data_IF_720899009253
#
_entry.id   IF_720899009253
#
_cell.length_a   1.000
_cell.length_b   1.000
_cell.length_c   1.000
_cell.angle_alpha   90.00
_cell.angle_beta   90.00
_cell.angle_gamma   90.00
#
_symmetry.space_group_name_H-M   'P 1'
#
loop_
_entity.id
_entity.type
_entity.pdbx_description
1 polymer ?
#
# COMPACT_ATOMS: atom_id res chain seq x y z
N UNK A 1 19.59 -16.77 -14.25
CA UNK A 1 18.50 -16.95 -13.72
C UNK A 1 18.07 -18.60 -13.55
N UNK A 2 18.00 -19.27 -14.79
CA UNK A 2 17.58 -20.85 -14.53
C UNK A 2 18.60 -21.64 -13.39
N UNK A 3 19.99 -21.24 -13.20
CA UNK A 3 20.32 -21.92 -12.28
C UNK A 3 20.27 -21.69 -11.20
N UNK A 4 19.89 -20.46 -11.02
CA UNK A 4 19.27 -20.29 -9.58
C UNK A 4 17.64 -21.05 -9.14
N UNK A 5 16.69 -20.83 -10.14
CA UNK A 5 15.58 -21.33 -10.18
C UNK A 5 15.81 -23.19 -9.72
N UNK A 6 16.88 -23.57 -10.25
CA UNK A 6 17.37 -25.22 -10.29
C UNK A 6 17.77 -25.60 -8.66
N UNK A 7 18.47 -24.36 -8.57
CA UNK A 7 18.63 -24.34 -7.07
C UNK A 7 18.25 -24.29 -5.91
N UNK A 8 16.59 -23.36 -5.80
CA UNK A 8 15.61 -22.97 -5.02
C UNK A 8 14.97 -24.04 -4.97
N UNK A 9 14.63 -25.10 -6.30
CA UNK A 9 13.46 -25.71 -6.32
C UNK A 9 14.13 -26.95 -5.39
N UNK A 10 15.66 -27.20 -5.23
CA UNK A 10 15.79 -28.34 -4.06
C UNK A 10 15.65 -28.14 -3.38
N UNK A 11 15.17 -27.04 -2.57
CA UNK A 11 15.49 -26.62 -1.29
C UNK A 11 14.10 -26.27 -0.82
N UNK A 12 13.14 -26.20 -2.17
CA UNK A 12 11.81 -25.68 -1.74
C UNK A 12 10.63 -26.02 -0.58
N UNK A 13 10.76 -27.29 -0.47
CA UNK A 13 9.81 -27.98 0.22
C UNK A 13 10.44 -28.06 1.81
N UNK A 14 11.47 -27.89 1.72
CA UNK A 14 12.35 -27.98 3.41
C UNK A 14 12.36 -26.94 3.66
N UNK A 15 12.12 -25.48 2.95
CA UNK A 15 12.23 -23.98 3.38
C UNK A 15 10.67 -23.57 4.53
N UNK A 16 9.59 -24.53 3.44
CA UNK A 16 8.20 -25.18 4.37
C UNK A 16 8.38 -26.12 5.42
N UNK A 17 8.57 -26.91 5.40
CA UNK A 17 8.65 -28.09 6.41
C UNK A 17 9.79 -27.18 7.75
N UNK A 18 11.32 -26.57 7.99
CA UNK A 18 11.31 -25.84 8.93
C UNK A 18 10.59 -25.15 9.23
N UNK A 19 9.98 -23.95 8.75
CA UNK A 19 9.67 -22.84 8.96
C UNK A 19 8.28 -23.20 10.20
N UNK A 20 7.88 -24.59 10.60
CA UNK A 20 7.09 -25.06 11.67
C UNK A 20 7.92 -24.99 12.80
N UNK A 21 7.75 -23.50 13.23
CA UNK A 21 7.93 -23.05 14.83
C UNK A 21 7.46 -22.22 15.29
N UNK A 22 7.20 -21.84 16.93
CA UNK A 22 6.29 -21.07 17.63
C UNK A 22 7.05 -19.44 17.54
N UNK A 23 8.58 -19.53 17.34
CA UNK A 23 9.39 -18.22 16.73
C UNK A 23 8.53 -17.66 14.93
N UNK A 24 8.41 -18.72 14.43
CA UNK A 24 7.73 -18.31 12.93
C UNK A 24 6.06 -17.83 13.16
N UNK A 25 5.59 -18.43 13.81
CA UNK A 25 3.86 -18.26 14.66
C UNK A 25 4.14 -16.59 14.83
N UNK A 26 5.08 -16.70 15.90
CA UNK A 26 5.05 -14.83 16.58
C UNK A 26 5.37 -13.74 15.33
N UNK A 27 6.31 -14.49 14.60
CA UNK A 27 6.77 -13.10 13.50
C UNK A 27 5.63 -13.37 12.71
N UNK A 28 4.78 -14.24 11.94
CA UNK A 28 3.69 -14.00 11.43
C UNK A 28 2.71 -13.02 11.37
N UNK A 29 2.55 -13.32 12.90
CA UNK A 29 1.10 -12.57 13.36
C UNK A 29 1.84 -10.79 13.64
N UNK A 30 2.82 -10.83 13.32
CA UNK A 30 3.55 -9.64 13.54
C UNK A 30 3.49 -8.88 12.60
N UNK A 31 4.33 -9.65 10.85
CA UNK A 31 4.05 -9.32 9.75
C UNK A 31 2.84 -8.86 9.61
N UNK A 32 2.04 -9.96 9.66
CA UNK A 32 0.48 -9.71 9.28
C UNK A 32 0.01 -8.49 9.76
N UNK A 33 0.27 -7.95 10.94
CA UNK A 33 -0.50 -6.75 11.51
C UNK A 33 0.48 -5.50 10.70
N UNK A 34 1.84 -5.62 10.66
CA UNK A 34 2.76 -4.70 10.38
C UNK A 34 2.05 -4.75 8.41
N UNK A 35 1.84 -5.32 8.12
CA UNK A 35 1.37 -5.35 6.70
C UNK A 35 -0.35 -4.92 6.13
N UNK A 36 -0.69 -5.24 7.28
CA UNK A 36 -2.65 -4.61 7.30
C UNK A 36 -2.88 -3.48 7.43
N UNK A 37 -1.91 -2.94 8.29
CA UNK A 37 -2.48 -1.34 8.28
C UNK A 37 -2.06 -0.52 7.64
N UNK A 38 -0.78 -0.44 7.09
CA UNK A 38 -1.00 0.48 6.05
C UNK A 38 -2.04 0.22 4.71
N UNK A 39 -2.13 -1.12 4.30
CA UNK A 39 -3.11 -1.02 3.38
C UNK A 39 -3.89 -0.76 3.54
N UNK A 40 -4.81 -1.06 4.72
CA UNK A 40 -6.00 -0.63 4.67
C UNK A 40 -5.82 1.08 5.05
N UNK A 41 -5.08 1.36 6.04
CA UNK A 41 -5.06 3.08 6.06
C UNK A 41 -4.51 3.93 4.37
N UNK A 42 -3.90 2.99 3.39
CA UNK A 42 -3.95 3.42 2.13
C UNK A 42 -4.73 3.46 0.86
N UNK A 43 -5.65 2.09 1.35
CA UNK A 43 -6.46 2.11 0.45
C UNK A 43 -7.90 2.78 0.71
N UNK A 44 -7.54 3.37 1.95
CA UNK A 44 -9.13 4.42 2.47
C UNK A 44 -8.66 5.74 1.64
N UNK A 45 -7.21 6.08 2.06
CA UNK A 45 -6.77 7.31 1.18
C UNK A 45 -7.37 7.02 -0.45
N UNK A 46 -6.68 6.44 -0.52
CA UNK A 46 -6.72 6.08 -2.36
C UNK A 46 -8.32 6.08 -2.64
N UNK A 47 -9.34 5.26 -1.64
CA UNK A 47 -10.70 5.60 -2.11
C UNK A 47 -11.36 7.08 -2.20
N UNK A 48 -10.60 7.67 -1.10
CA UNK A 48 -11.05 9.17 -0.83
C UNK A 48 -10.64 9.86 -2.25
N UNK A 49 -9.45 9.59 -2.20
CA UNK A 49 -8.34 10.56 -3.52
C UNK A 49 -9.14 10.23 -4.85
N UNK A 50 -9.75 8.82 -5.43
CA UNK A 50 -10.26 8.84 -6.23
C UNK A 50 -11.69 8.56 -6.71
N UNK A 51 -12.47 9.05 -5.63
CA UNK A 51 -13.72 9.38 -5.61
C UNK A 51 -14.47 7.76 -5.80
N UNK A 52 -14.04 6.78 -5.11
CA UNK A 52 -14.35 5.88 -4.48
C UNK A 52 -14.18 4.99 -6.27
N UNK A 53 -13.35 5.48 -6.95
CA UNK A 53 -13.05 4.37 -8.30
C UNK A 53 -12.55 3.03 -7.76
N UNK A 54 -11.75 3.38 -6.63
CA UNK A 54 -11.01 1.75 -5.71
C UNK A 54 -11.01 1.78 -4.43
N UNK A 55 -11.91 0.48 -3.95
CA UNK A 55 -11.85 1.02 -2.61
C UNK A 55 -10.65 0.63 -1.66
N UNK A 56 -10.94 0.27 -0.64
CA UNK A 56 -10.26 -0.08 0.44
C UNK A 56 -10.12 -1.85 0.30
N UNK A 57 -11.36 -2.76 0.10
CA UNK A 57 -11.10 -3.81 0.08
C UNK A 57 -10.69 -4.31 -1.58
N UNK A 58 -11.03 -3.73 -2.32
CA UNK A 58 -9.75 -4.17 -3.63
C UNK A 58 -8.96 -4.33 -3.48
N UNK A 59 -8.13 -2.86 -2.71
CA UNK A 59 -6.77 -2.72 -2.44
C UNK A 59 -6.09 -3.78 -1.37
N UNK A 60 -6.99 -4.06 -0.36
CA UNK A 60 -6.36 -5.79 0.83
C UNK A 60 -6.80 -6.90 -0.40
N UNK A 61 -7.34 -7.03 -1.52
CA UNK A 61 -7.51 -8.36 -2.17
C UNK A 61 -6.15 -8.24 -3.19
N UNK A 62 -6.19 -7.47 -3.79
CA UNK A 62 -4.61 -7.24 -4.50
C UNK A 62 -3.41 -7.21 -3.39
N UNK A 63 -3.56 -6.58 -2.37
CA UNK A 63 -2.33 -7.34 -1.62
C UNK A 63 -2.00 -8.64 -1.03
N UNK A 64 -3.39 -9.49 -0.67
CA UNK A 64 -3.28 -10.43 -0.90
C UNK A 64 -3.27 -11.49 -1.52
N UNK A 65 -3.61 -11.24 -3.24
CA UNK A 65 -3.35 -12.09 -4.49
C UNK A 65 -1.47 -11.85 -4.40
N UNK A 66 -1.59 -10.49 -4.38
CA UNK A 66 0.18 -9.90 -4.82
C UNK A 66 1.02 -11.11 -3.72
N UNK A 67 0.90 -11.11 -2.37
CA UNK A 67 1.27 -12.03 -1.05
C UNK A 67 1.45 -13.26 -1.41
N UNK A 68 0.49 -13.98 -2.30
CA UNK A 68 0.33 -15.40 -1.96
C UNK A 68 1.27 -15.75 -3.46
N UNK A 69 0.87 -15.09 -4.31
CA UNK A 69 1.99 -15.21 -5.85
C UNK A 69 3.23 -14.73 -5.13
N UNK A 70 4.17 -13.73 -4.57
CA UNK A 70 5.23 -13.85 -4.02
C UNK A 70 5.63 -14.82 -3.25
N UNK A 71 4.79 -15.64 -2.53
CA UNK A 71 5.29 -16.31 -1.61
C UNK A 71 5.48 -17.84 -2.15
N UNK A 72 4.72 -18.05 -3.32
CA UNK A 72 5.12 -19.02 -3.96
C UNK A 72 5.99 -19.33 -5.23
N UNK A 73 6.15 -18.21 -5.83
CA UNK A 73 7.39 -18.00 -6.58
C UNK A 73 8.97 -17.25 -6.50
N UNK A 74 8.59 -16.10 -5.09
CA UNK A 74 9.59 -15.43 -4.82
C UNK A 74 11.31 -15.98 -4.05
N UNK A 75 12.16 -15.56 -4.58
CA UNK A 75 13.16 -16.58 -4.03
C UNK A 75 13.70 -15.97 -2.61
N UNK A 76 12.81 -15.10 -2.01
CA UNK A 76 13.67 -14.45 -0.65
C UNK A 76 12.79 -14.24 0.40
N UNK A 77 12.91 -14.89 1.35
CA UNK A 77 11.76 -15.39 2.71
C UNK A 77 11.49 -13.83 3.33
N UNK A 78 12.31 -12.59 3.50
CA UNK A 78 12.11 -11.76 4.12
C UNK A 78 11.38 -10.61 3.41
N UNK A 79 11.46 -10.48 2.08
CA UNK A 79 10.76 -9.37 1.32
C UNK A 79 9.09 -9.05 1.97
N UNK A 80 8.66 -7.81 2.58
CA UNK A 80 7.85 -7.15 3.09
C UNK A 80 7.00 -6.54 1.53
N UNK A 81 5.68 -6.62 1.24
CA UNK A 81 5.26 -6.20 0.23
C UNK A 81 3.71 -5.26 0.90
N UNK A 82 3.95 -4.04 0.63
CA UNK A 82 2.85 -3.21 1.18
C UNK A 82 2.84 -1.34 0.38
N UNK A 83 1.84 -1.41 0.87
CA UNK A 83 1.56 -0.18 -0.05
C UNK A 83 2.66 1.27 0.50
N UNK A 84 2.73 1.94 -0.22
CA UNK A 84 3.52 3.32 -0.08
C UNK A 84 3.31 4.47 -0.26
N UNK A 85 3.44 5.49 0.65
CA UNK A 85 3.07 7.04 0.53
C UNK A 85 3.00 7.78 -1.17
N UNK A 86 4.32 7.62 -1.03
CA UNK A 86 4.80 8.28 -2.82
C UNK A 86 4.07 7.66 -3.89
N UNK A 87 3.71 6.20 -3.83
CA UNK A 87 2.68 5.71 -4.44
C UNK A 87 0.83 5.95 -4.39
N UNK A 88 0.95 6.43 -3.32
CA UNK A 88 -0.78 6.80 -3.33
C UNK A 88 -0.62 8.56 -3.69
N UNK A 89 0.58 9.20 -3.35
CA UNK A 89 0.35 10.66 -4.35
C UNK A 89 0.70 10.46 -5.79
N UNK A 90 1.12 9.73 -5.92
CA UNK A 90 1.36 9.11 -7.88
C UNK A 90 -0.02 8.62 -8.44
N UNK A 91 -0.70 8.15 -7.12
CA UNK A 91 -2.34 7.95 -7.94
C UNK A 91 -3.28 8.76 -7.77
N UNK A 92 -3.21 9.67 -6.96
CA UNK A 92 -3.88 11.05 -6.69
C UNK A 92 -3.32 11.68 -8.10
N UNK A 93 -2.11 11.98 -8.33
CA UNK A 93 -1.92 12.88 -9.83
C UNK A 93 -2.44 12.11 -10.87
N UNK A 94 -2.29 10.79 -11.33
CA UNK A 94 -2.85 10.23 -11.88
C UNK A 94 -4.18 10.43 -12.14
N UNK A 95 -5.27 10.48 -11.08
CA UNK A 95 -6.35 10.64 -11.07
C UNK A 95 -6.62 11.78 -11.79
N UNK A 96 -6.17 12.76 -10.94
CA UNK A 96 -6.27 14.57 -11.13
C UNK A 96 -6.11 14.78 -12.82
N UNK A 97 -5.04 13.68 -13.04
CA UNK A 97 -4.60 13.84 -14.78
C UNK A 97 -5.91 12.68 -15.87
N UNK A 98 -6.67 12.02 -15.55
CA UNK A 98 -7.62 11.47 -15.92
C UNK A 98 -9.09 12.35 -16.29
N UNK A 99 -8.96 13.13 -15.06
CA UNK A 99 -10.36 13.66 -14.83
C UNK A 99 -9.99 15.22 -15.78
N UNK A 100 -9.16 15.31 -16.04
CA UNK A 100 -8.51 16.82 -16.70
C UNK A 100 -8.83 16.45 -17.82
N UNK A 101 -7.81 15.09 -18.65
CA UNK A 101 -8.32 14.77 -19.92
C UNK A 101 -9.46 13.79 -20.53
N UNK A 102 -10.56 13.97 -19.81
CA UNK A 102 -11.61 12.68 -19.89
C UNK A 102 -11.10 11.42 -19.92
N UNK A 103 -10.12 10.64 -19.61
CA UNK A 103 -9.18 9.45 -19.79
C UNK A 103 -10.39 8.59 -18.73
N UNK A 104 -10.30 7.28 -18.88
CA UNK A 104 -10.97 6.22 -17.54
C UNK A 104 -9.48 5.42 -17.14
N UNK A 105 -9.67 6.57 -15.74
CA UNK A 105 -8.63 5.81 -15.21
C UNK A 105 -8.18 4.50 -14.50
N UNK A 106 -9.17 3.62 -14.11
CA UNK A 106 -8.92 2.19 -14.65
C UNK A 106 -7.57 1.55 -15.47
N UNK A 107 -8.14 1.93 -17.13
CA UNK A 107 -7.88 1.56 -18.44
C UNK A 107 -6.24 1.87 -18.03
N UNK A 108 -5.89 3.46 -17.94
CA UNK A 108 -4.87 4.00 -17.73
C UNK A 108 -3.71 3.70 -16.92
N UNK A 109 -4.49 2.84 -15.93
CA UNK A 109 -3.64 2.26 -14.38
C UNK A 109 -3.12 0.92 -14.77
N UNK A 110 -3.70 0.37 -15.45
CA UNK A 110 -3.97 -0.68 -16.04
C UNK A 110 -2.58 -1.01 -17.14
N UNK A 111 -2.97 -0.25 -17.96
CA UNK A 111 -1.61 -0.01 -18.50
C UNK A 111 -0.05 0.50 -18.33
N UNK A 112 -0.78 1.43 -17.42
CA UNK A 112 1.04 2.02 -16.55
C UNK A 112 1.51 0.35 -15.85
N UNK A 113 0.51 -0.63 -15.03
CA UNK A 113 1.20 -1.35 -14.88
C UNK A 113 1.52 -2.19 -15.34
N UNK A 114 0.78 -2.66 -16.54
CA UNK A 114 1.57 -3.88 -17.61
C UNK A 114 3.07 -3.08 -18.36
N UNK A 115 2.81 -1.83 -18.91
CA UNK A 115 4.72 -1.20 -18.78
C UNK A 115 5.26 -1.17 -17.63
N UNK A 116 4.99 -1.17 -17.09
CA UNK A 116 6.02 -1.02 -15.90
C UNK A 116 6.17 -2.76 -15.77
N UNK A 117 5.66 -3.74 -15.79
CA UNK A 117 6.10 -5.07 -15.67
C UNK A 117 6.58 -5.60 -16.72
N UNK A 118 6.53 -4.98 -17.87
CA UNK A 118 7.43 -5.27 -19.10
C UNK A 118 8.86 -4.71 -18.96
N UNK A 119 8.99 -3.68 -18.35
CA UNK A 119 10.25 -2.54 -18.20
C UNK A 119 10.97 -3.77 -17.10
N UNK A 120 10.06 -4.08 -15.82
CA UNK A 120 10.90 -4.89 -15.11
C UNK A 120 11.42 -6.28 -15.70
N UNK A 121 10.60 -7.27 -16.36
CA UNK A 121 11.05 -8.38 -17.27
C UNK A 121 12.01 -7.81 -17.98
N UNK A 122 12.67 -7.06 -19.17
CA UNK A 122 13.38 -6.50 -19.06
C UNK A 122 14.92 -5.83 -18.91
N UNK A 123 14.65 -5.60 -17.51
CA UNK A 123 15.97 -5.45 -16.86
C UNK A 123 16.02 -6.28 -16.18
N UNK A 124 15.72 -7.45 -15.88
CA UNK A 124 15.93 -8.91 -15.49
C UNK A 124 16.84 -9.54 -16.31
N UNK A 125 15.86 -9.39 -17.66
CA UNK A 125 16.67 -10.16 -18.78
C UNK A 125 17.94 -9.49 -19.21
N UNK A 126 18.20 -8.24 -19.17
CA UNK A 126 19.30 -7.50 -19.48
C UNK A 126 20.67 -7.89 -18.24
N UNK A 127 20.04 -8.88 -16.88
CA UNK A 127 21.14 -8.82 -16.03
C UNK A 127 21.47 -7.05 -15.36
N UNK A 128 20.34 -6.20 -15.98
CA UNK A 128 20.42 -4.76 -15.46
C UNK A 128 20.74 -4.69 -13.56
N UNK A 129 19.97 -5.73 -13.26
CA UNK A 129 19.85 -5.74 -11.73
C UNK A 129 21.19 -5.84 -11.40
N UNK A 130 22.30 -5.90 -11.57
CA UNK A 130 23.55 -5.72 -11.07
C UNK A 130 23.72 -4.39 -11.25
N UNK A 131 23.20 -3.57 -11.69
CA UNK A 131 23.19 -1.75 -11.00
C UNK A 131 22.96 -1.81 -10.10
N UNK A 132 22.24 -2.39 -9.07
CA UNK A 132 21.46 -2.22 -7.87
C UNK A 132 22.95 -2.74 -6.81
N UNK A 133 23.98 -2.93 -7.22
CA UNK A 133 25.04 -2.84 -6.45
C UNK A 133 25.72 -1.56 -6.62
N UNK A 134 25.29 -0.48 -7.63
CA UNK A 134 26.21 0.53 -7.32
C UNK A 134 24.94 1.51 -6.20
N UNK A 135 24.01 1.35 -6.33
CA UNK A 135 23.17 2.06 -5.19
C UNK A 135 23.65 1.46 -3.43
N UNK A 136 24.08 3.40 -3.47
CA UNK A 136 25.00 2.56 -1.89
C UNK A 136 24.09 2.99 -0.85
N UNK A 137 24.59 2.55 0.62
CA UNK A 137 24.03 2.56 1.27
C UNK A 137 23.26 4.04 2.10
N UNK A 138 24.11 5.20 1.28
CA UNK A 138 23.78 6.38 1.74
C UNK A 138 22.40 6.61 1.06
N UNK A 139 22.17 5.98 -0.41
CA UNK A 139 20.84 6.32 -0.85
C UNK A 139 19.93 5.76 -0.36
N UNK A 140 19.77 4.34 -0.02
CA UNK A 140 18.43 3.90 0.80
C UNK A 140 18.03 4.80 1.84
N UNK A 141 19.36 5.05 2.74
CA UNK A 141 19.04 5.55 3.98
C UNK A 141 18.18 7.24 3.63
N UNK A 142 19.40 8.06 2.33
CA UNK A 142 18.08 9.23 2.31
C UNK A 142 17.05 8.69 1.56
N UNK A 143 16.57 7.87 0.77
CA UNK A 143 15.49 7.42 0.31
C UNK A 143 14.52 7.23 1.69
N UNK A 144 14.61 6.71 2.64
CA UNK A 144 13.93 5.98 3.47
C UNK A 144 13.61 7.55 4.54
N UNK A 145 14.91 8.62 4.81
CA UNK A 145 14.28 9.37 5.58
C UNK A 145 13.14 10.74 4.68
N UNK A 146 13.46 10.72 3.17
CA UNK A 146 12.43 11.37 2.60
C UNK A 146 10.69 11.03 2.44
N UNK A 147 10.86 9.44 2.52
CA UNK A 147 9.79 8.54 2.92
C UNK A 147 8.79 9.32 4.29
N UNK A 148 9.76 9.24 5.32
CA UNK A 148 9.23 9.28 6.72
C UNK A 148 9.22 11.29 6.42
N UNK A 149 9.62 12.48 6.00
CA UNK A 149 9.57 13.22 5.83
C UNK A 149 8.26 13.79 5.55
N UNK A 150 7.93 12.80 4.34
CA UNK A 150 6.43 13.03 3.57
C UNK A 150 5.45 12.67 4.17
N UNK A 151 5.61 11.43 5.47
CA UNK A 151 4.39 10.59 6.38
C UNK A 151 4.23 11.84 7.48
N UNK A 152 5.57 12.31 7.76
CA UNK A 152 5.10 13.27 8.93
C UNK A 152 4.67 14.32 8.28
N UNK A 153 4.47 15.06 7.26
CA UNK A 153 4.00 16.63 6.39
C UNK A 153 2.19 15.88 6.04
N UNK A 154 2.13 15.12 5.70
CA UNK A 154 0.96 14.21 5.32
C UNK A 154 0.07 14.39 6.88
N UNK A 155 0.49 13.41 7.44
CA UNK A 155 -0.17 13.40 9.04
C UNK A 155 -0.64 14.91 9.50
N UNK A 156 1.21 15.86 9.76
CA UNK A 156 0.45 17.23 10.08
C UNK A 156 -0.74 17.90 9.77
N UNK A 157 -0.37 18.11 7.84
CA UNK A 157 -1.58 18.49 7.07
C UNK A 157 -2.82 18.06 7.35
N UNK A 158 -2.95 16.47 7.46
CA UNK A 158 -4.62 16.11 8.17
C UNK A 158 -4.52 16.80 9.16
N UNK A 159 -3.71 16.57 10.11
CA UNK A 159 -4.42 17.23 11.95
C UNK A 159 -5.00 18.39 12.05
N UNK A 160 -3.65 19.08 11.49
CA UNK A 160 -4.21 21.09 11.21
C UNK A 160 -5.60 20.73 10.56
N UNK A 161 -6.10 20.03 9.49
CA UNK A 161 -6.95 20.26 8.52
C UNK A 161 -8.30 19.58 9.90
N UNK A 162 -8.02 18.51 10.51
CA UNK A 162 -8.88 18.11 11.52
C UNK A 162 -9.19 19.15 12.08
N UNK A 163 -8.72 19.84 12.78
CA UNK A 163 -8.29 21.20 14.14
C UNK A 163 -8.97 22.35 13.07
N UNK A 164 -8.94 22.65 12.21
CA UNK A 164 -9.70 23.77 11.85
C UNK A 164 -10.87 23.58 11.30
N UNK A 165 -11.23 22.20 10.77
CA UNK A 165 -12.91 21.27 10.43
C UNK A 165 -13.81 21.16 11.37
N UNK A 166 -13.01 20.84 13.15
CA UNK A 166 -13.68 20.39 13.95
C UNK A 166 -13.14 21.00 14.92
N UNK A 167 -13.08 22.00 15.83
CA UNK A 167 -12.67 22.97 16.38
C UNK A 167 -13.43 22.02 17.91
N UNK A 168 -12.34 21.77 19.05
CA UNK A 168 -12.28 21.79 20.34
C UNK A 168 -13.36 22.48 20.60
N UNK A 169 -14.69 21.72 20.96
CA UNK A 169 -15.69 22.93 22.11
C UNK A 169 -15.45 22.47 23.32
N UNK A 170 -15.12 23.10 24.44
CA UNK A 170 -14.95 22.87 25.72
C UNK A 170 -16.17 22.77 26.45
N UNK A 171 -17.18 23.01 25.87
CA UNK A 171 -18.34 23.31 26.29
C UNK A 171 -19.15 21.75 26.10
N UNK A 172 -18.99 21.03 26.54
CA UNK A 172 -19.72 19.67 26.16
C UNK A 172 -21.06 19.68 26.57
N UNK A 173 -21.87 19.82 25.90
CA UNK A 173 -23.16 19.60 25.37
C UNK A 173 -23.78 18.42 25.21
N UNK A 174 -23.76 17.57 26.07
CA UNK A 174 -24.16 16.27 26.09
C UNK A 174 -25.28 16.36 24.94
N UNK A 175 -26.31 17.30 24.67
CA UNK A 175 -27.22 17.03 23.72
C UNK A 175 -27.10 17.49 22.15
N UNK A 176 -25.67 17.89 22.00
CA UNK A 176 -25.09 17.84 20.98
C UNK A 176 -24.49 16.96 20.44
N UNK A 177 -23.91 15.97 20.90
CA UNK A 177 -23.30 14.69 20.62
C UNK A 177 -24.66 13.68 20.11
N UNK A 178 -25.93 13.79 20.57
CA UNK A 178 -26.67 13.03 20.29
C UNK A 178 -27.48 13.20 19.15
N UNK A 179 -27.30 14.17 18.78
CA UNK A 179 -27.71 15.42 16.80
C UNK A 179 -26.70 14.61 16.61
N UNK A 180 -25.39 14.71 16.46
CA UNK A 180 -24.37 13.98 15.46
C UNK A 180 -24.68 12.52 14.97
N UNK A 181 -24.94 11.51 15.92
CA UNK A 181 -25.33 10.32 15.90
C UNK A 181 -26.79 10.36 14.94
N UNK A 182 -27.85 11.06 15.08
CA UNK A 182 -28.81 11.13 14.18
C UNK A 182 -28.68 11.76 12.77
N UNK A 183 -27.56 12.45 12.46
CA UNK A 183 -27.50 12.67 11.38
C UNK A 183 -26.36 12.24 10.24
N UNK A 184 -25.71 10.86 11.15
CA UNK A 184 -25.02 10.16 10.06
C UNK A 184 -25.66 8.50 9.86
N UNK A 185 -26.82 8.59 10.79
CA UNK A 185 -28.13 7.44 10.12
C UNK A 185 -28.66 7.95 9.67
N UNK A 186 -28.97 9.36 9.28
CA UNK A 186 -30.15 9.91 8.41
C UNK A 186 -29.36 10.09 6.66
N UNK A 187 -28.10 10.16 6.57
CA UNK A 187 -27.13 10.16 5.22
C UNK A 187 -27.24 8.63 4.84
N UNK A 188 -27.28 7.41 6.05
CA UNK A 188 -26.92 5.84 5.31
C UNK A 188 -28.78 5.92 4.79
N UNK A 189 -29.21 6.34 5.55
CA UNK A 189 -31.19 5.43 5.12
C UNK A 189 -31.67 6.33 3.52
N UNK A 190 -31.38 7.27 3.81
CA UNK A 190 -31.56 8.52 2.35
C UNK A 190 -30.74 8.37 0.73
N UNK A 191 -29.99 6.57 1.15
CA UNK A 191 -29.54 6.20 0.02
C UNK A 191 -30.07 5.24 -0.59
N UNK A 192 -31.67 4.82 -0.86
CA UNK A 192 -32.30 3.42 -1.43
C UNK A 192 -33.15 4.24 -2.67
#
# INVERSE_FOLDING_TARGET
MILDIKRKARHYLSDYTDAISLQCLASFLFLYCACMSPVITFGGLLGEATEGRVSAIESLFGASMTGIAYSLFAGQPLTILGSTGPVLVFEKILFKFCKEYGLSYLSLRTCIGLWTAFFCLLLVATDASSLVCYITRFTEEAFAALICIIFIYEALEKLIHLGVHYPVNKHNDLQKLTQYWQVSVSYSVGRH
#
